data_IF_066868004334
#
_entry.id   IF_066868004334
#
_cell.length_a   1.000
_cell.length_b   1.000
_cell.length_c   1.000
_cell.angle_alpha   90.00
_cell.angle_beta   90.00
_cell.angle_gamma   90.00
#
_symmetry.space_group_name_H-M   'P 1'
#
loop_
_entity.id
_entity.type
_entity.pdbx_description
1 polymer ?
#
# COMPACT_ATOMS: atom_id res chain seq x y z
N UNK A 1 -6.63 -17.65 0.87
CA UNK A 1 -6.37 -16.16 -0.17
C UNK A 1 -4.71 -16.50 -0.17
N UNK A 2 -4.27 -16.35 -0.84
CA UNK A 2 -2.54 -16.11 -1.08
C UNK A 2 -2.44 -14.84 -0.66
N UNK A 3 -0.95 -15.07 0.41
CA UNK A 3 -0.46 -13.49 0.18
C UNK A 3 0.02 -12.62 -0.87
N UNK A 4 0.07 -13.21 -1.83
CA UNK A 4 -0.08 -12.55 -3.10
C UNK A 4 -1.23 -11.93 -3.27
N UNK A 5 -2.13 -12.44 -3.48
CA UNK A 5 -3.44 -11.86 -3.44
C UNK A 5 -3.77 -10.54 -2.77
N UNK A 6 -3.32 -10.95 -1.15
CA UNK A 6 -3.35 -10.04 -0.24
C UNK A 6 -2.78 -8.96 -0.64
N UNK A 7 -1.28 -8.88 -0.70
CA UNK A 7 -0.92 -7.93 -1.13
C UNK A 7 -1.47 -6.88 -1.77
N UNK A 8 -1.58 -7.65 -3.23
CA UNK A 8 -1.75 -7.11 -4.53
C UNK A 8 -3.16 -6.34 -4.16
N UNK A 9 -3.68 -6.90 -3.37
CA UNK A 9 -5.73 -6.04 -3.04
C UNK A 9 -5.30 -4.75 -2.22
N UNK A 10 -4.87 -4.86 -1.26
CA UNK A 10 -4.59 -3.75 0.11
C UNK A 10 -3.38 -2.72 -0.95
N UNK A 11 -2.65 -3.23 -2.02
CA UNK A 11 -1.94 -2.08 -2.67
C UNK A 11 -2.74 -1.17 -3.51
N UNK A 12 -3.68 -2.07 -4.15
CA UNK A 12 -4.69 -1.29 -4.66
C UNK A 12 -5.70 -0.32 -3.78
N UNK A 13 -6.18 -1.10 -2.93
CA UNK A 13 -6.96 -0.53 -1.94
C UNK A 13 -6.55 1.02 -1.26
N UNK A 14 -5.24 1.32 -1.10
CA UNK A 14 -4.47 2.16 -0.69
C UNK A 14 -4.39 3.28 -1.89
N UNK A 15 -4.03 2.61 -2.82
CA UNK A 15 -3.60 3.52 -4.19
C UNK A 15 -4.99 4.15 -4.87
N UNK A 16 -6.38 3.33 -4.21
CA UNK A 16 -7.56 4.11 -5.14
C UNK A 16 -7.77 5.32 -3.83
N UNK A 17 -7.98 5.07 -2.43
CA UNK A 17 -7.20 5.86 -1.38
C UNK A 17 -6.90 6.95 -1.45
N UNK A 18 -5.61 6.89 -2.37
CA UNK A 18 -5.05 8.14 -2.75
C UNK A 18 -5.06 8.93 -3.81
N UNK A 19 -5.49 8.24 -4.36
CA UNK A 19 -6.12 8.95 -5.90
C UNK A 19 -7.52 9.87 -5.59
N UNK A 20 -8.80 9.42 -4.61
CA UNK A 20 -10.01 9.42 -4.68
C UNK A 20 -9.68 10.84 -3.86
N UNK A 21 -8.73 11.23 -2.85
CA UNK A 21 -8.36 11.83 -1.78
C UNK A 21 -7.20 12.92 -2.41
N UNK A 22 -6.70 12.96 -4.01
CA UNK A 22 -5.76 13.25 -4.60
C UNK A 22 -4.66 13.82 -3.60
N UNK A 23 -4.40 12.58 -2.89
CA UNK A 23 -2.81 13.02 -1.74
C UNK A 23 -1.80 11.86 -2.33
N UNK A 24 -0.29 13.01 -1.93
CA UNK A 24 1.05 11.91 -2.36
C UNK A 24 0.55 11.28 -3.63
N UNK A 25 0.54 12.46 -5.02
CA UNK A 25 0.66 12.02 -5.93
C UNK A 25 2.10 11.23 -6.49
N UNK A 26 3.47 11.28 -6.08
CA UNK A 26 4.32 10.74 -6.66
C UNK A 26 4.83 9.83 -5.75
N UNK A 27 3.89 9.24 -4.41
CA UNK A 27 3.74 8.30 -3.94
C UNK A 27 3.48 7.37 -4.67
N UNK A 28 1.45 7.43 -4.81
CA UNK A 28 1.27 6.87 -5.84
C UNK A 28 1.56 6.50 -7.12
N UNK A 29 2.40 7.34 -7.71
CA UNK A 29 3.24 6.49 -9.15
C UNK A 29 4.40 5.76 -8.58
N UNK A 30 4.76 6.01 -7.49
CA UNK A 30 5.77 4.77 -7.49
C UNK A 30 5.40 3.55 -6.98
N UNK A 31 4.30 3.54 -6.06
CA UNK A 31 3.69 2.61 -5.69
C UNK A 31 2.60 1.63 -6.41
N UNK A 32 2.18 2.37 -7.81
CA UNK A 32 1.39 1.99 -8.90
C UNK A 32 1.88 0.59 -9.24
N UNK A 33 2.99 0.65 -10.02
CA UNK A 33 4.01 -0.24 -10.81
C UNK A 33 4.01 -1.52 -9.72
N UNK A 34 4.18 -1.70 -8.39
CA UNK A 34 4.30 -2.59 -7.22
C UNK A 34 3.53 -3.96 -7.56
N UNK A 35 1.97 -3.13 -7.68
CA UNK A 35 0.87 -4.50 -7.52
C UNK A 35 1.45 -5.12 -8.84
N UNK A 36 1.67 -4.86 -10.39
CA UNK A 36 2.18 -5.65 -10.95
C UNK A 36 3.42 -6.57 -11.24
N UNK A 37 4.36 -6.11 -10.58
CA UNK A 37 5.61 -6.48 -10.03
C UNK A 37 5.87 -7.72 -9.03
N UNK A 38 4.81 -7.79 -8.29
CA UNK A 38 4.46 -8.49 -7.20
C UNK A 38 4.15 -9.68 -7.86
N UNK A 39 3.70 -10.20 -9.13
CA UNK A 39 3.77 -11.50 -9.92
C UNK A 39 5.08 -11.70 -9.95
N UNK A 40 5.88 -11.41 -10.60
CA UNK A 40 7.40 -11.81 -11.00
C UNK A 40 8.40 -12.00 -9.26
N UNK A 41 8.24 -10.79 -9.10
CA UNK A 41 9.04 -10.50 -7.61
C UNK A 41 7.90 -10.16 -6.64
N UNK A 42 7.54 -10.88 -5.89
CA UNK A 42 6.88 -10.28 -4.75
C UNK A 42 8.05 -9.77 -3.64
N UNK A 43 8.88 -10.46 -2.80
CA UNK A 43 9.80 -10.19 -2.13
C UNK A 43 10.33 -8.51 -2.53
N UNK A 44 11.22 -8.19 -3.62
CA UNK A 44 11.44 -7.17 -3.97
C UNK A 44 10.35 -5.59 -4.12
N UNK A 45 9.01 -6.32 -4.53
CA UNK A 45 7.90 -5.73 -4.56
C UNK A 45 7.17 -4.86 -2.85
N UNK A 46 7.42 -5.81 -1.88
CA UNK A 46 6.83 -5.70 -0.63
C UNK A 46 8.56 -5.00 0.13
N UNK A 47 9.92 -5.17 -0.29
CA UNK A 47 10.66 -4.07 0.41
C UNK A 47 10.54 -3.26 0.07
N UNK A 48 10.22 -2.65 -1.32
CA UNK A 48 9.60 -1.29 -2.23
C UNK A 48 8.47 -0.72 -1.70
N UNK A 49 7.26 -1.49 -1.20
CA UNK A 49 6.42 -0.72 -0.31
C UNK A 49 6.10 -0.27 0.76
N UNK A 50 7.23 -0.99 1.62
CA UNK A 50 7.70 -0.51 3.20
C UNK A 50 8.68 0.88 3.50
N UNK A 51 9.18 0.79 2.22
CA UNK A 51 10.40 2.20 1.86
C UNK A 51 9.69 2.98 1.27
N UNK A 52 8.15 2.97 0.78
CA UNK A 52 6.95 3.98 0.61
C UNK A 52 6.74 4.68 0.95
N UNK A 53 5.68 3.45 2.11
CA UNK A 53 4.75 3.69 2.96
C UNK A 53 4.48 4.45 4.23
N UNK A 54 6.23 5.21 5.05
CA UNK A 54 6.71 5.95 5.79
C UNK A 54 6.42 7.72 5.42
N UNK A 55 6.53 7.94 4.11
CA UNK A 55 5.83 8.78 2.82
C UNK A 55 4.24 9.29 3.25
N UNK A 56 3.75 8.15 3.35
CA UNK A 56 2.00 8.58 3.64
C UNK A 56 1.58 8.86 4.99
N UNK A 57 1.01 10.15 5.17
CA UNK A 57 0.10 10.73 6.21
C UNK A 57 -1.34 10.68 6.40
N UNK A 58 -1.59 9.70 7.16
CA UNK A 58 -3.20 9.85 7.23
C UNK A 58 -3.66 11.12 7.55
N UNK A 59 -3.43 11.70 8.40
CA UNK A 59 -3.86 13.61 8.78
C UNK A 59 -3.89 14.15 7.43
N UNK A 60 -3.64 13.72 6.34
CA UNK A 60 -4.11 14.64 5.02
C UNK A 60 -5.09 14.36 4.91
N UNK A 61 -5.94 13.12 4.97
CA UNK A 61 -6.83 12.52 4.41
C UNK A 61 -8.71 13.91 5.53
N UNK A 62 -9.08 14.08 4.21
CA UNK A 62 -9.99 15.38 5.13
C UNK A 62 -11.24 14.63 5.54
N UNK A 63 -11.89 13.05 5.14
CA UNK A 63 -12.73 12.53 5.28
C UNK A 63 -12.21 11.52 6.65
N UNK A 64 -13.15 11.76 7.68
CA UNK A 64 -13.12 10.88 8.84
C UNK A 64 -12.75 8.74 8.07
N UNK A 65 -14.01 8.50 7.53
CA UNK A 65 -14.17 7.32 7.09
C UNK A 65 -12.94 7.07 6.03
N UNK A 66 -12.61 7.75 5.25
CA UNK A 66 -11.18 7.50 4.39
C UNK A 66 -10.14 7.24 4.74
N UNK A 67 -10.03 8.35 5.55
CA UNK A 67 -8.55 8.03 6.68
C UNK A 67 -8.91 6.58 7.52
N UNK A 68 -9.94 6.48 7.53
CA UNK A 68 -9.80 4.84 8.85
C UNK A 68 -9.51 3.78 7.84
N UNK A 69 -10.15 4.26 6.57
CA UNK A 69 -9.89 2.87 5.26
C UNK A 69 -8.21 2.70 4.87
N UNK A 70 -8.23 4.39 4.98
CA UNK A 70 -6.70 4.22 4.73
C UNK A 70 -5.94 3.74 5.69
N UNK A 71 -5.93 4.08 7.18
CA UNK A 71 -4.98 3.39 8.16
C UNK A 71 -5.11 1.72 8.31
N UNK A 72 -6.53 1.50 7.91
CA UNK A 72 -6.89 -0.21 7.82
C UNK A 72 -5.89 -1.25 7.03
N UNK A 73 -5.93 -0.59 5.69
CA UNK A 73 -5.39 -0.67 4.06
C UNK A 73 -4.04 -0.84 4.54
N UNK A 74 -3.27 0.56 5.27
CA UNK A 74 -2.03 0.82 5.32
C UNK A 74 -1.49 -0.36 6.35
N UNK A 75 -1.89 -0.25 7.72
CA UNK A 75 -1.26 -1.55 8.52
C UNK A 75 -1.38 -2.81 8.18
N UNK A 76 -2.75 -3.04 7.55
CA UNK A 76 -2.70 -4.57 6.56
C UNK A 76 -1.55 -5.13 5.82
N UNK A 77 -1.68 -3.97 4.62
CA UNK A 77 0.08 -4.14 3.78
C UNK A 77 1.17 -4.32 4.73
N UNK A 78 1.47 -3.30 5.68
CA UNK A 78 2.74 -3.29 6.48
C UNK A 78 2.97 -4.85 6.71
N UNK A 79 1.92 -5.10 8.14
CA UNK A 79 1.77 -6.14 8.34
C UNK A 79 1.86 -7.54 7.27
N UNK A 80 1.16 -7.48 5.90
CA UNK A 80 1.25 -8.48 4.71
C UNK A 80 3.07 -8.44 4.17
N UNK A 81 3.76 -7.15 4.03
CA UNK A 81 5.15 -6.97 3.68
C UNK A 81 6.19 -7.69 4.82
N UNK A 82 5.87 -7.46 5.94
CA UNK A 82 6.67 -8.34 7.12
C UNK A 82 6.75 -9.74 6.81
N UNK A 83 5.62 -10.24 6.63
CA UNK A 83 5.07 -11.92 6.70
C UNK A 83 5.99 -12.25 5.31
N UNK A 84 5.49 -11.49 3.94
CA UNK A 84 6.46 -11.74 2.83
C UNK A 84 8.20 -11.57 2.67
N UNK A 85 8.56 -10.74 4.03
CA UNK A 85 9.87 -10.52 4.05
C UNK A 85 10.56 -11.73 5.34
N UNK A 86 9.73 -11.94 5.64
CA UNK A 86 10.14 -13.17 6.84
C UNK A 86 10.46 -12.27 8.33
N UNK A 87 9.78 -11.09 8.73
CA UNK A 87 10.29 -10.53 9.53
C UNK A 87 9.06 -10.36 10.91
#
# INVERSE_FOLDING_TARGET
MSVRGEFRRLLKDLLAALRDAELAPDTERALAPLAERAGDDLSGAAEAALALLPRLDARAFSDPVERQRFEDAFERLEAVCRVILGR
#
